data_IF_843956154351
#
_entry.id   IF_843956154351
#
_cell.length_a   1.000
_cell.length_b   1.000
_cell.length_c   1.000
_cell.angle_alpha   90.00
_cell.angle_beta   90.00
_cell.angle_gamma   90.00
#
_symmetry.space_group_name_H-M   'P 1'
#
loop_
_entity.id
_entity.type
_entity.pdbx_description
1 polymer ?
#
# COMPACT_ATOMS: atom_id res chain seq x y z
N UNK A 1 -8.76 11.95 -10.12
CA UNK A 1 -7.80 11.23 -9.63
C UNK A 1 -8.30 9.87 -10.61
N UNK A 2 -6.76 9.18 -11.39
CA UNK A 2 -7.21 8.00 -11.58
C UNK A 2 -6.96 6.90 -11.06
N UNK A 3 -7.51 5.68 -11.08
CA UNK A 3 -7.62 4.75 -10.47
C UNK A 3 -7.31 3.23 -11.15
N UNK A 4 -6.11 2.47 -11.36
CA UNK A 4 -5.59 1.84 -11.31
C UNK A 4 -5.26 0.49 -10.54
N UNK A 5 -5.82 -0.46 -10.69
CA UNK A 5 -6.32 -1.47 -10.05
C UNK A 5 -5.50 -2.84 -11.17
N UNK A 6 -4.87 -3.40 -9.68
CA UNK A 6 -4.16 -4.27 -10.45
C UNK A 6 -4.31 -5.62 -9.92
N UNK A 7 -3.79 -6.89 -10.64
CA UNK A 7 -3.93 -8.19 -10.01
C UNK A 7 -2.65 -8.59 -9.29
N UNK A 8 -3.11 -8.91 -8.34
CA UNK A 8 -1.45 -9.53 -6.98
C UNK A 8 -1.61 -11.10 -7.16
N UNK A 9 -1.99 -11.82 -7.97
CA UNK A 9 -1.15 -13.29 -8.22
C UNK A 9 -0.25 -13.28 -9.29
N UNK A 10 0.86 -13.93 -8.79
CA UNK A 10 1.96 -14.79 -9.99
C UNK A 10 1.78 -14.38 -11.35
N UNK A 11 0.65 -15.44 -11.77
CA UNK A 11 -0.02 -15.29 -12.81
C UNK A 11 0.52 -13.85 -13.91
N UNK A 12 0.06 -12.78 -13.34
CA UNK A 12 -0.15 -11.07 -13.57
C UNK A 12 1.06 -10.65 -13.16
N UNK A 13 1.97 -11.26 -12.91
CA UNK A 13 3.85 -10.43 -12.83
C UNK A 13 4.33 -10.05 -13.77
N UNK A 14 4.15 -10.10 -14.99
CA UNK A 14 4.78 -10.00 -16.41
C UNK A 14 3.58 -8.50 -16.92
N UNK A 15 2.40 -8.51 -16.65
CA UNK A 15 1.36 -8.12 -17.38
C UNK A 15 1.21 -6.59 -16.01
N UNK A 16 1.43 -6.36 -15.09
CA UNK A 16 1.20 -5.62 -14.10
C UNK A 16 2.23 -4.53 -14.30
N UNK A 17 3.59 -4.75 -15.06
CA UNK A 17 4.36 -3.44 -14.99
C UNK A 17 3.59 -2.68 -15.83
N UNK A 18 3.09 -3.26 -17.16
CA UNK A 18 2.32 -2.46 -18.07
C UNK A 18 1.39 -1.19 -17.52
N UNK A 19 1.10 -1.34 -16.60
CA UNK A 19 0.09 -0.02 -15.60
C UNK A 19 0.96 0.63 -15.12
N UNK A 20 2.44 0.69 -14.50
CA UNK A 20 3.11 1.89 -13.84
C UNK A 20 3.61 2.75 -14.60
N UNK A 21 3.55 2.75 -16.24
CA UNK A 21 3.89 4.25 -16.12
C UNK A 21 2.58 5.43 -16.13
N UNK A 22 3.77 6.52 -15.66
CA UNK A 22 2.95 7.72 -15.43
C UNK A 22 2.54 7.58 -14.36
N UNK A 23 2.63 6.74 -13.38
CA UNK A 23 2.21 6.56 -12.14
C UNK A 23 2.25 8.14 -10.77
N UNK A 24 1.52 8.64 -10.61
CA UNK A 24 2.06 9.77 -9.67
C UNK A 24 2.11 9.74 -7.96
N UNK A 25 1.48 8.06 -7.64
CA UNK A 25 1.52 7.52 -6.25
C UNK A 25 1.07 5.63 -6.54
N UNK A 26 1.86 5.28 -5.67
CA UNK A 26 1.17 3.56 -5.27
C UNK A 26 0.92 3.84 -4.14
N UNK A 27 -0.52 3.43 -4.08
CA UNK A 27 -1.10 2.69 -2.80
C UNK A 27 -1.07 0.88 -2.61
N UNK A 28 0.29 0.64 -1.96
CA UNK A 28 0.54 -0.50 -1.87
C UNK A 28 0.03 -1.32 -0.53
N UNK A 29 -0.81 -2.51 -0.40
CA UNK A 29 -1.81 -2.81 -0.24
C UNK A 29 -1.26 -3.85 0.45
N UNK A 30 -1.54 -4.51 1.62
CA UNK A 30 -1.65 -5.62 2.31
C UNK A 30 -3.26 -6.01 3.00
N UNK A 31 -3.77 -6.86 3.89
CA UNK A 31 -4.78 -7.38 3.96
C UNK A 31 -4.84 -7.70 6.05
N UNK A 32 -5.69 -7.06 6.78
CA UNK A 32 -5.74 -7.09 8.13
C UNK A 32 -5.84 -8.69 8.66
N UNK A 33 -6.44 -8.97 7.88
CA UNK A 33 -6.75 -10.41 7.95
C UNK A 33 -6.18 -11.53 7.96
N UNK A 34 -4.60 -11.10 7.05
CA UNK A 34 -4.00 -11.97 6.49
C UNK A 34 -1.93 -11.51 6.89
N UNK A 35 -1.94 -12.11 7.68
CA UNK A 35 -0.56 -11.78 8.33
C UNK A 35 0.66 -11.84 7.05
N UNK A 36 0.55 -13.07 6.29
CA UNK A 36 1.52 -13.23 5.13
C UNK A 36 1.62 -12.44 4.35
N UNK A 37 0.32 -11.37 3.84
CA UNK A 37 0.25 -10.57 2.73
C UNK A 37 1.10 -9.17 3.39
N UNK A 38 1.11 -8.77 4.69
CA UNK A 38 1.80 -7.95 5.38
C UNK A 38 3.76 -8.45 5.10
N UNK A 39 4.00 -9.26 5.42
CA UNK A 39 4.66 -9.94 5.19
C UNK A 39 6.13 -10.33 3.42
N UNK A 40 4.91 -10.18 2.74
CA UNK A 40 4.90 -9.90 0.83
C UNK A 40 4.99 -8.77 0.66
N UNK A 41 5.04 -7.51 1.49
CA UNK A 41 5.41 -6.23 1.18
C UNK A 41 6.72 -5.87 0.88
N UNK A 42 7.66 -6.54 1.58
CA UNK A 42 8.98 -5.97 1.42
C UNK A 42 10.07 -6.98 0.44
N UNK A 43 9.29 -8.21 0.52
CA UNK A 43 9.92 -9.50 -0.23
C UNK A 43 9.81 -9.20 -1.65
N UNK A 44 8.49 -8.87 -1.73
CA UNK A 44 7.78 -9.23 -3.42
C UNK A 44 8.11 -7.91 -3.99
N UNK A 45 6.78 -6.93 -3.26
CA UNK A 45 5.73 -5.32 -3.01
C UNK A 45 7.15 -4.41 -3.51
N UNK A 46 7.39 -4.51 -2.91
CA UNK A 46 9.19 -3.31 -2.35
C UNK A 46 10.05 -3.16 -3.81
N UNK A 47 10.58 -4.40 -3.78
CA UNK A 47 11.31 -4.38 -4.93
C UNK A 47 10.84 -4.42 -6.08
N UNK A 48 10.10 -4.65 -6.81
CA UNK A 48 9.22 -4.48 -8.01
C UNK A 48 8.90 -3.32 -8.34
N UNK A 49 8.50 -2.64 -7.15
CA UNK A 49 7.55 -0.89 -7.10
C UNK A 49 9.28 0.07 -7.37
N UNK A 50 10.06 -0.42 -6.58
CA UNK A 50 11.70 0.21 -6.77
C UNK A 50 12.44 -0.02 -7.82
N UNK A 51 11.71 -1.24 -8.68
CA UNK A 51 12.64 -1.38 -10.07
C UNK A 51 11.78 -0.78 -11.44
N UNK A 52 10.26 -0.72 -10.73
CA UNK A 52 9.58 0.18 -12.27
C UNK A 52 9.17 1.69 -11.82
N UNK A 53 9.31 2.06 -10.73
CA UNK A 53 8.89 3.42 -9.69
C UNK A 53 9.77 3.84 -8.95
N UNK A 54 10.71 4.30 -8.84
CA UNK A 54 12.16 4.24 -8.31
C UNK A 54 11.79 5.58 -7.08
N UNK A 55 11.10 6.56 -8.37
CA UNK A 55 10.91 8.11 -7.88
C UNK A 55 9.35 8.23 -7.67
N UNK A 56 8.37 7.35 -7.30
CA UNK A 56 7.01 7.77 -6.69
C UNK A 56 6.94 7.30 -5.49
N UNK A 57 6.55 7.67 -4.45
CA UNK A 57 5.76 7.65 -3.25
C UNK A 57 4.90 6.48 -3.11
N UNK A 58 5.78 5.72 -2.14
CA UNK A 58 4.58 4.49 -1.47
C UNK A 58 3.88 4.96 -0.39
N UNK A 59 2.19 4.92 -0.46
CA UNK A 59 1.62 4.81 0.90
C UNK A 59 1.30 3.40 1.04
N UNK A 60 1.87 2.95 2.31
CA UNK A 60 0.81 1.62 2.93
C UNK A 60 -0.02 1.58 3.04
N UNK A 61 -1.12 0.77 2.79
CA UNK A 61 -2.58 0.76 3.17
C UNK A 61 -2.51 -0.66 3.52
N UNK A 62 -3.54 -0.69 5.05
CA UNK A 62 -3.98 -1.70 5.64
C UNK A 62 -5.52 -2.25 5.56
N UNK A 63 -6.02 -3.26 4.86
CA UNK A 63 -7.02 -3.17 4.00
C UNK A 63 -8.13 -4.07 4.76
N UNK A 64 -9.54 -4.02 4.83
CA UNK A 64 -10.52 -4.89 5.87
C UNK A 64 -10.32 -4.64 7.02
N UNK A 65 -9.92 -3.55 7.73
CA UNK A 65 -9.77 -3.14 9.01
C UNK A 65 -10.59 -3.16 10.09
N UNK A 66 -12.01 -3.40 9.48
CA UNK A 66 -13.00 -4.14 10.55
C UNK A 66 -13.20 -5.36 11.19
N UNK A 67 -12.13 -6.85 10.55
CA UNK A 67 -11.87 -7.89 10.86
C UNK A 67 -10.99 -7.81 11.68
N UNK A 68 -10.21 -6.82 12.19
CA UNK A 68 -9.80 -6.75 13.44
C UNK A 68 -9.63 -7.45 14.78
N UNK A 69 -11.43 -7.21 15.04
CA UNK A 69 -12.37 -7.57 16.12
C UNK A 69 -13.02 -8.63 15.92
N UNK A 70 -13.22 -9.31 14.44
CA UNK A 70 -14.46 -9.80 14.04
C UNK A 70 -13.97 -11.04 14.90
N UNK A 71 -14.60 -11.84 15.56
CA UNK A 71 -14.17 -13.34 16.23
C UNK A 71 -14.55 -14.30 15.29
N UNK A 72 -14.86 -13.99 13.96
CA UNK A 72 -14.98 -15.35 13.29
C UNK A 72 -13.20 -15.17 12.10
N UNK A 73 -12.85 -13.98 11.85
CA UNK A 73 -11.75 -14.00 11.91
C UNK A 73 -10.67 -14.27 12.66
N UNK A 74 -10.52 -13.94 13.70
CA UNK A 74 -9.81 -14.48 14.89
C UNK A 74 -9.51 -15.69 14.97
N UNK A 75 -10.69 -16.56 15.20
CA UNK A 75 -10.80 -17.95 15.52
C UNK A 75 -10.47 -18.59 14.33
N UNK A 76 -10.29 -18.04 12.85
CA UNK A 76 -9.45 -18.94 11.85
C UNK A 76 -8.34 -18.67 12.03
N UNK A 77 -7.67 -17.52 11.93
CA UNK A 77 -6.11 -16.96 11.95
C UNK A 77 -5.67 -18.30 13.75
N UNK A 78 -6.29 -18.15 14.68
CA UNK A 78 -5.73 -18.89 15.43
C UNK A 78 -5.50 -20.24 14.98
N UNK A 79 -6.71 -21.15 14.19
CA UNK A 79 -6.23 -22.18 13.54
C UNK A 79 -4.43 -22.27 13.18
N UNK A 80 -4.21 -21.54 12.51
CA UNK A 80 -2.75 -21.17 11.67
C UNK A 80 -1.78 -20.84 12.57
N UNK A 81 -2.40 -20.56 14.03
CA UNK A 81 -0.97 -20.00 15.07
C UNK A 81 -0.94 -18.34 14.60
N UNK A 82 -1.90 -17.84 14.03
CA UNK A 82 -1.39 -16.17 13.60
C UNK A 82 -2.73 -15.60 14.49
N UNK A 83 -3.02 -14.18 14.42
CA UNK A 83 -3.22 -13.20 14.50
C UNK A 83 -3.83 -12.35 13.56
N UNK A 84 -4.77 -11.06 13.75
CA UNK A 84 -5.18 -9.95 12.87
C UNK A 84 -3.78 -8.80 12.68
N UNK A 85 -3.00 -8.59 11.83
CA UNK A 85 -2.10 -7.84 11.81
C UNK A 85 -2.70 -6.29 12.85
N UNK A 86 -1.40 -6.09 13.89
CA UNK A 86 -1.53 -4.88 14.74
C UNK A 86 -1.51 -3.27 13.84
N UNK A 87 -2.17 -2.41 14.09
CA UNK A 87 -1.50 -1.40 13.63
C UNK A 87 -0.08 -0.89 13.83
N UNK A 88 0.28 -1.18 14.90
CA UNK A 88 2.17 -0.86 15.32
C UNK A 88 2.91 -1.97 14.11
N UNK A 89 2.90 -2.86 13.71
CA UNK A 89 3.23 -3.83 12.78
C UNK A 89 3.41 -3.16 11.46
N UNK A 90 1.87 -2.93 10.78
CA UNK A 90 1.89 -2.08 9.60
C UNK A 90 2.94 -0.64 9.93
N UNK A 91 2.78 0.17 11.04
CA UNK A 91 3.75 1.51 11.09
C UNK A 91 5.26 0.92 11.06
N UNK A 92 5.44 -0.05 11.68
CA UNK A 92 7.06 -0.85 11.73
C UNK A 92 7.39 -0.93 9.96
N UNK A 93 6.26 -1.97 9.48
CA UNK A 93 6.71 -1.85 7.88
C UNK A 93 6.68 -0.63 7.23
N UNK A 94 6.09 -0.45 7.26
CA UNK A 94 5.98 1.37 6.53
C UNK A 94 7.32 1.99 6.65
N UNK A 95 7.82 2.46 8.01
CA UNK A 95 8.69 2.64 8.31
C UNK A 95 9.72 1.51 7.21
N UNK A 96 10.06 0.28 7.78
CA UNK A 96 10.61 -0.44 7.16
C UNK A 96 10.93 0.00 5.71
N UNK A 97 9.99 0.25 4.81
CA UNK A 97 9.86 0.04 3.21
C UNK A 97 10.32 1.86 2.89
N UNK A 98 10.53 2.63 3.84
CA UNK A 98 10.48 3.91 3.72
C UNK A 98 9.05 4.60 3.32
N UNK A 99 7.67 4.24 3.10
CA UNK A 99 6.59 4.62 2.73
C UNK A 99 6.96 6.30 3.14
N UNK A 100 5.28 6.96 2.51
CA UNK A 100 5.14 8.17 2.28
C UNK A 100 4.67 8.02 3.78
N UNK A 101 3.51 7.01 3.52
CA UNK A 101 2.30 7.23 4.65
C UNK A 101 1.51 5.93 5.14
N UNK A 102 1.59 5.39 6.68
CA UNK A 102 0.75 4.29 6.46
C UNK A 102 -0.44 4.73 7.15
N UNK A 103 -1.47 4.17 6.61
CA UNK A 103 -2.71 4.20 6.46
C UNK A 103 -3.76 2.64 6.85
N UNK A 104 -4.47 3.05 7.64
CA UNK A 104 -5.86 1.43 7.52
C UNK A 104 -7.28 2.21 7.27
N UNK A 105 -8.07 1.28 6.56
CA UNK A 105 -9.13 1.36 5.42
C UNK A 105 -10.39 0.26 6.12
N UNK A 106 -11.45 0.04 5.73
CA UNK A 106 -12.46 -0.42 5.46
C UNK A 106 -13.30 -0.09 4.50
N UNK A 107 -13.15 -0.82 3.58
CA UNK A 107 -13.87 -0.48 2.35
C UNK A 107 -15.42 -0.78 2.88
N UNK A 108 -15.62 -1.70 3.55
CA UNK A 108 -17.06 -2.37 4.15
C UNK A 108 -17.72 -1.24 4.82
N UNK A 109 -17.67 -0.82 6.07
CA UNK A 109 -17.98 0.12 6.69
C UNK A 109 -17.51 1.57 5.98
N UNK A 110 -16.51 1.72 5.05
CA UNK A 110 -16.07 3.38 4.34
C UNK A 110 -15.26 4.27 5.66
N UNK A 111 -14.76 3.41 6.44
CA UNK A 111 -13.69 4.12 7.53
C UNK A 111 -12.23 4.08 7.33
N UNK A 112 -11.72 5.23 6.84
CA UNK A 112 -10.33 5.62 6.31
C UNK A 112 -10.08 5.59 5.13
N UNK A 113 -10.91 5.18 4.22
CA UNK A 113 -11.50 5.10 2.50
C UNK A 113 -10.76 6.62 2.26
N UNK A 114 -11.57 7.75 2.87
CA UNK A 114 -11.61 8.95 1.86
C UNK A 114 -10.14 9.43 2.42
N UNK A 115 -9.95 9.42 3.29
CA UNK A 115 -7.93 9.82 4.45
C UNK A 115 -6.83 9.10 3.49
N UNK A 116 -7.39 7.49 2.80
CA UNK A 116 -5.91 7.13 1.91
C UNK A 116 -5.93 7.47 0.86
N UNK A 117 -7.33 8.20 0.16
CA UNK A 117 -7.44 9.05 -1.82
C UNK A 117 -6.66 10.51 -1.08
N UNK A 118 -7.16 11.12 -0.18
CA UNK A 118 -6.73 12.63 0.19
C UNK A 118 -5.65 12.77 0.44
N UNK A 119 -4.50 11.20 1.36
CA UNK A 119 -3.18 11.32 1.51
C UNK A 119 -2.47 11.07 -0.06
N UNK A 120 -3.03 10.26 -0.72
CA UNK A 120 -2.49 9.88 -2.03
C UNK A 120 -2.27 11.15 -3.06
N UNK A 121 -3.29 11.73 -3.06
CA UNK A 121 -3.42 13.25 -3.71
C UNK A 121 -2.45 14.31 -3.24
N UNK A 122 -2.36 14.45 -2.28
CA UNK A 122 -1.24 15.12 -1.48
C UNK A 122 0.49 14.67 -1.76
N UNK A 123 0.12 12.90 -1.62
CA UNK A 123 1.91 12.66 -1.65
C UNK A 123 2.34 12.94 -3.56
N UNK A 124 1.22 12.87 -4.47
CA UNK A 124 1.53 13.08 -5.66
C UNK A 124 1.50 14.77 -5.77
N UNK A 125 1.01 15.21 -5.27
CA UNK A 125 1.57 17.19 -5.84
C UNK A 125 2.93 17.35 -4.86
N UNK A 126 3.48 16.58 -3.86
CA UNK A 126 4.50 16.98 -3.53
C UNK A 126 5.60 16.31 -4.26
N UNK A 127 5.65 15.42 -5.08
CA UNK A 127 6.54 15.08 -5.86
C UNK A 127 6.62 15.83 -7.50
N UNK A 128 5.53 16.52 -7.51
CA UNK A 128 5.19 17.52 -8.68
C UNK A 128 6.10 18.57 -8.29
N UNK A 129 5.83 19.02 -7.07
CA UNK A 129 6.44 20.38 -6.66
C UNK A 129 8.01 20.40 -7.01
N UNK A 130 8.30 19.28 -6.23
CA UNK A 130 9.97 18.95 -6.44
C UNK A 130 10.57 18.74 -8.13
N UNK A 131 10.09 18.21 -8.60
CA UNK A 131 10.06 17.95 -10.18
C UNK A 131 10.39 19.62 -10.70
N UNK A 132 9.64 20.35 -10.86
CA UNK A 132 9.46 21.60 -11.26
C UNK A 132 10.42 23.09 -10.77
N UNK A 133 11.06 22.36 -9.48
CA UNK A 133 11.88 23.06 -8.94
C UNK A 133 13.95 23.19 -9.13
N UNK A 134 13.67 22.36 -10.76
CA UNK A 134 15.26 21.65 -10.98
C UNK A 134 14.99 22.29 -12.41
N UNK A 135 14.38 23.45 -12.82
CA UNK A 135 14.94 24.15 -13.70
C UNK A 135 15.89 25.30 -13.60
N UNK A 136 16.92 24.46 -14.16
CA UNK A 136 18.69 25.15 -14.13
C UNK A 136 18.41 25.64 -15.77
N UNK A 137 18.25 27.20 -15.87
CA UNK A 137 18.63 27.76 -16.70
C UNK A 137 20.06 27.68 -17.05
N UNK A 138 20.04 26.89 -18.61
CA UNK A 138 21.67 27.12 -19.29
C UNK A 138 21.52 28.25 -20.00
#
# INVERSE_FOLDING_TARGET
LALWDTAGQEDYDRLRPLSYPDTDVILMCFSVDSPDSLENIPEKWTPEVKHFCPNVPIILVGNKKDLRNDSHTIKELAKMKQEPVKPQEGRAMAEKINAFAYLECSAKSKEGVREVFETATRAALQVKKKKKSRCVLL
#
